data_IF_131964106963
#
_entry.id   IF_131964106963
#
_cell.length_a   1.000
_cell.length_b   1.000
_cell.length_c   1.000
_cell.angle_alpha   90.00
_cell.angle_beta   90.00
_cell.angle_gamma   90.00
#
_symmetry.space_group_name_H-M   'P 1'
#
loop_
_entity.id
_entity.type
_entity.pdbx_description
1 polymer ?
#
# COMPACT_ATOMS: atom_id res chain seq x y z
N UNK A 1 -30.97 10.90 -15.32
CA UNK A 1 -29.59 11.49 -14.48
C UNK A 1 -28.57 10.52 -14.72
N UNK A 2 -27.33 10.92 -15.24
CA UNK A 2 -25.73 9.66 -14.41
C UNK A 2 -25.84 9.87 -13.38
N UNK A 3 -26.10 9.20 -12.37
CA UNK A 3 -25.75 9.28 -10.55
C UNK A 3 -24.65 9.71 -10.44
N UNK A 4 -24.31 11.09 -9.62
CA UNK A 4 -23.24 11.62 -8.82
C UNK A 4 -22.33 10.87 -8.08
N UNK A 5 -21.27 10.59 -7.90
CA UNK A 5 -20.72 9.79 -7.29
C UNK A 5 -19.34 11.23 -6.66
N UNK A 6 -18.59 10.89 -5.97
CA UNK A 6 -17.75 11.97 -5.64
C UNK A 6 -16.47 10.79 -4.65
N UNK A 7 -15.20 11.12 -4.99
CA UNK A 7 -14.40 10.06 -4.57
C UNK A 7 -13.44 10.83 -3.34
N UNK A 8 -13.60 10.85 -2.44
CA UNK A 8 -12.50 11.53 -1.80
C UNK A 8 -10.79 10.78 -1.13
N UNK A 9 -9.91 11.65 -1.71
CA UNK A 9 -7.92 11.06 -2.15
C UNK A 9 -8.00 10.89 -2.98
N UNK A 10 -7.79 11.30 -4.33
CA UNK A 10 -7.01 11.04 -5.54
C UNK A 10 -5.64 9.90 -5.79
N UNK A 11 -5.59 9.75 -4.23
CA UNK A 11 -3.97 8.49 -4.48
C UNK A 11 -4.17 6.91 -5.32
N UNK A 12 -3.32 6.31 -4.38
CA UNK A 12 -3.43 4.95 -5.44
C UNK A 12 -4.41 3.78 -5.02
N UNK A 13 -5.56 3.93 -4.40
CA UNK A 13 -7.29 3.48 -4.48
C UNK A 13 -7.34 4.50 -5.33
N UNK A 14 -8.40 5.86 -4.82
CA UNK A 14 -9.06 6.32 -5.37
C UNK A 14 -9.01 7.02 -7.06
N UNK A 15 -8.34 7.14 -6.93
CA UNK A 15 -8.27 7.62 -8.41
C UNK A 15 -8.49 6.50 -9.46
N UNK A 16 -7.37 5.51 -9.32
CA UNK A 16 -8.34 3.51 -9.76
C UNK A 16 -9.87 4.00 -9.85
N UNK A 17 -10.14 3.48 -8.85
CA UNK A 17 -11.73 3.87 -8.49
C UNK A 17 -12.58 4.57 -9.11
N UNK A 18 -11.77 6.11 -9.63
CA UNK A 18 -12.59 7.12 -9.89
C UNK A 18 -12.89 6.68 -11.33
N UNK A 19 -12.01 6.22 -11.87
CA UNK A 19 -11.63 5.70 -12.75
C UNK A 19 -12.45 4.96 -13.72
N UNK A 20 -12.28 3.69 -12.88
CA UNK A 20 -13.71 2.52 -13.25
C UNK A 20 -14.92 2.97 -12.69
N UNK A 21 -15.18 3.82 -11.93
CA UNK A 21 -16.52 4.42 -12.07
C UNK A 21 -16.99 5.34 -12.99
N UNK A 22 -16.22 5.98 -13.46
CA UNK A 22 -16.23 7.04 -15.18
C UNK A 22 -16.48 6.20 -16.03
N UNK A 23 -15.61 5.38 -16.34
CA UNK A 23 -16.01 4.00 -17.15
C UNK A 23 -17.20 3.32 -17.60
N UNK A 24 -18.00 3.15 -16.40
CA UNK A 24 -19.05 2.54 -15.92
C UNK A 24 -20.53 3.84 -15.99
N UNK A 25 -19.79 4.87 -16.92
CA UNK A 25 -20.54 6.23 -16.95
C UNK A 25 -21.30 6.65 -15.60
N UNK A 26 -20.80 6.68 -14.50
CA UNK A 26 -21.19 7.53 -13.24
C UNK A 26 -20.63 9.00 -13.89
N UNK A 27 -21.15 9.90 -13.46
CA UNK A 27 -20.51 11.28 -12.97
C UNK A 27 -19.57 11.63 -11.63
N UNK A 28 -18.36 11.39 -11.79
CA UNK A 28 -17.32 11.24 -10.94
C UNK A 28 -16.30 12.73 -10.27
N UNK A 29 -16.78 13.25 -9.17
CA UNK A 29 -16.11 13.92 -8.70
C UNK A 29 -14.86 13.53 -7.89
N UNK A 30 -13.61 13.82 -8.38
CA UNK A 30 -12.10 13.13 -7.45
C UNK A 30 -12.50 14.24 -6.73
N UNK A 31 -11.71 14.60 -5.26
CA UNK A 31 -11.69 15.41 -4.31
C UNK A 31 -10.19 15.22 -3.63
N UNK A 32 -9.39 15.73 -3.83
CA UNK A 32 -7.85 15.72 -3.14
C UNK A 32 -7.86 17.10 -2.70
N UNK A 33 -7.25 17.11 -1.49
CA UNK A 33 -6.86 18.41 -0.63
C UNK A 33 -5.48 18.95 -1.29
N UNK A 34 -4.58 18.64 -2.65
CA UNK A 34 -3.46 18.73 -3.13
C UNK A 34 -3.83 19.37 -4.58
N UNK A 35 -4.11 20.76 -4.55
CA UNK A 35 -4.22 21.91 -5.14
C UNK A 35 -3.15 21.41 -7.15
N UNK A 36 -2.41 21.27 -6.49
CA UNK A 36 -1.30 20.92 -7.77
C UNK A 36 -1.62 19.37 -8.50
N UNK A 37 -1.92 18.56 -7.63
CA UNK A 37 -2.35 17.29 -7.93
C UNK A 37 -4.03 17.30 -8.81
N UNK A 38 -4.71 18.23 -8.32
CA UNK A 38 -6.00 18.64 -8.94
C UNK A 38 -5.83 19.24 -10.47
N UNK A 39 -5.09 20.21 -10.38
CA UNK A 39 -4.75 20.85 -11.75
C UNK A 39 -4.43 19.74 -12.54
N UNK A 40 -3.62 18.81 -12.35
CA UNK A 40 -2.56 18.18 -13.10
C UNK A 40 -3.59 16.87 -13.81
N UNK A 41 -4.46 16.26 -12.77
CA UNK A 41 -5.75 15.47 -13.23
C UNK A 41 -6.16 15.87 -13.97
N UNK A 42 -7.01 17.32 -13.52
CA UNK A 42 -7.42 17.86 -15.00
C UNK A 42 -6.98 17.95 -16.24
N UNK A 43 -5.34 18.52 -16.67
CA UNK A 43 -4.62 18.41 -17.41
C UNK A 43 -4.21 17.12 -18.32
N UNK A 44 -5.26 16.16 -17.27
CA UNK A 44 -4.85 14.38 -18.15
C UNK A 44 -3.44 13.81 -17.41
N UNK A 45 -2.80 14.37 -16.25
CA UNK A 45 -1.54 14.08 -15.69
C UNK A 45 -1.26 13.73 -14.35
N UNK A 46 -1.48 12.17 -14.34
CA UNK A 46 -1.25 11.17 -13.01
C UNK A 46 -0.13 11.03 -12.47
N UNK A 47 0.48 11.39 -11.47
CA UNK A 47 1.35 10.71 -10.44
C UNK A 47 0.98 9.39 -10.04
N UNK A 48 0.24 8.40 -10.49
CA UNK A 48 -0.01 7.49 -10.07
C UNK A 48 0.57 6.26 -11.02
N UNK A 49 0.93 5.28 -10.82
CA UNK A 49 1.89 4.56 -11.58
C UNK A 49 0.39 3.56 -12.32
N UNK A 50 0.87 3.19 -13.51
CA UNK A 50 -0.47 2.54 -14.38
C UNK A 50 -1.17 3.14 -14.85
N UNK A 51 -1.75 4.40 -14.08
CA UNK A 51 -2.80 5.60 -14.96
C UNK A 51 -2.28 6.33 -16.45
N UNK A 52 -2.88 5.82 -17.01
CA UNK A 52 -2.11 6.77 -18.72
C UNK A 52 -3.26 7.65 -18.99
N UNK A 53 -2.56 8.95 -19.27
CA UNK A 53 -2.89 10.22 -20.25
C UNK A 53 -4.12 10.24 -20.83
N UNK A 54 -4.05 9.34 -21.73
CA UNK A 54 -4.97 8.48 -22.71
C UNK A 54 -6.60 8.55 -21.86
N UNK A 55 -6.30 7.64 -20.91
CA UNK A 55 -7.19 6.80 -19.94
C UNK A 55 -7.97 8.33 -19.40
N UNK A 56 -7.37 9.23 -18.62
CA UNK A 56 -7.64 10.46 -17.77
C UNK A 56 -8.70 11.06 -19.02
N UNK A 57 -7.77 11.64 -19.90
CA UNK A 57 -8.34 12.38 -21.19
C UNK A 57 -9.83 11.85 -21.74
N UNK A 58 -10.19 10.33 -21.58
CA UNK A 58 -11.24 9.50 -22.16
C UNK A 58 -12.46 9.69 -21.80
N UNK A 59 -12.23 9.58 -19.53
CA UNK A 59 -13.19 10.08 -19.03
C UNK A 59 -13.69 11.40 -19.13
N UNK A 60 -12.46 12.29 -18.55
CA UNK A 60 -12.69 13.57 -18.67
C UNK A 60 -13.17 14.81 -19.50
N UNK A 61 -12.98 13.93 -20.76
CA UNK A 61 -13.52 14.44 -22.38
C UNK A 61 -15.21 14.34 -22.30
N UNK A 62 -15.85 12.91 -22.16
CA UNK A 62 -17.04 12.56 -21.72
C UNK A 62 -17.44 13.58 -20.55
N UNK A 63 -17.08 14.29 -19.97
CA UNK A 63 -17.53 14.40 -18.56
C UNK A 63 -17.96 13.82 -17.54
N UNK A 64 -17.52 12.52 -17.74
CA UNK A 64 -17.38 11.61 -16.57
C UNK A 64 -17.32 11.64 -15.75
N UNK A 65 -15.56 12.75 -15.67
CA UNK A 65 -14.55 12.45 -14.20
C UNK A 65 -14.21 14.22 -14.06
N UNK A 66 -14.36 15.23 -13.73
CA UNK A 66 -13.39 15.87 -12.91
C UNK A 66 -13.04 16.05 -11.68
N UNK A 67 -11.35 16.63 -11.49
CA UNK A 67 -10.58 16.76 -10.02
C UNK A 67 -11.42 18.15 -9.45
N UNK A 68 -11.22 18.50 -8.27
CA UNK A 68 -11.52 19.24 -7.47
C UNK A 68 -11.16 19.33 -6.09
N UNK A 69 -10.55 20.48 -5.47
CA UNK A 69 -10.30 20.79 -3.81
C UNK A 69 -11.35 20.95 -3.23
N UNK A 70 -12.69 21.50 -3.60
CA UNK A 70 -13.84 22.00 -3.00
C UNK A 70 -14.58 21.28 -2.40
N UNK A 71 -14.91 20.91 -1.20
CA UNK A 71 -16.13 20.18 -1.10
C UNK A 71 -16.84 20.51 -0.96
N UNK A 72 -17.25 21.83 -1.79
CA UNK A 72 -18.98 22.23 -1.72
C UNK A 72 -19.41 21.34 -2.72
N UNK A 73 -18.71 21.01 -3.61
CA UNK A 73 -19.44 20.32 -4.97
C UNK A 73 -19.65 18.92 -4.82
N UNK A 74 -19.57 17.87 -3.49
CA UNK A 74 -20.13 17.27 -3.67
C UNK A 74 -21.58 17.10 -3.02
N UNK A 75 -22.14 18.24 -2.78
CA UNK A 75 -23.65 18.65 -2.03
C UNK A 75 -24.41 17.93 -3.56
N UNK A 76 -25.70 16.85 -3.07
CA UNK A 76 -26.27 15.86 -3.87
C UNK A 76 -25.35 15.05 -4.71
N UNK A 77 -24.15 14.28 -4.29
CA UNK A 77 -24.02 13.38 -4.52
C UNK A 77 -24.45 12.06 -3.88
N UNK A 78 -24.90 10.79 -4.57
CA UNK A 78 -25.82 9.79 -4.49
C UNK A 78 -24.62 8.62 -3.39
N UNK A 79 -23.56 8.77 -3.78
CA UNK A 79 -22.31 7.72 -3.41
C UNK A 79 -21.19 9.00 -2.77
N UNK A 80 -20.43 9.01 -1.71
CA UNK A 80 -19.27 9.42 -1.43
C UNK A 80 -18.24 8.29 -0.68
N UNK A 81 -17.30 8.26 -1.80
CA UNK A 81 -16.04 6.95 -1.28
C UNK A 81 -14.58 8.48 -0.89
N UNK A 82 -14.38 7.52 0.43
CA UNK A 82 -12.82 8.03 1.41
C UNK A 82 -11.84 7.16 0.74
N UNK A 83 -10.85 7.36 0.44
CA UNK A 83 -9.81 6.81 0.14
C UNK A 83 -8.74 7.62 0.52
N UNK A 84 -9.01 8.21 1.09
CA UNK A 84 -7.53 9.03 2.15
C UNK A 84 -6.82 8.11 2.91
N UNK A 85 -5.17 8.40 2.70
CA UNK A 85 -3.97 7.56 3.91
C UNK A 85 -4.71 7.02 4.95
N UNK A 86 -4.26 6.20 5.70
CA UNK A 86 -4.19 5.94 7.33
C UNK A 86 -2.52 5.90 7.73
N UNK A 87 -1.80 6.24 7.89
CA UNK A 87 -0.26 6.15 7.71
C UNK A 87 -0.21 5.67 9.30
N UNK A 88 1.21 4.89 10.16
CA UNK A 88 1.50 5.17 11.55
C UNK A 88 1.91 6.64 11.54
N UNK A 89 1.56 7.07 12.82
CA UNK A 89 2.23 8.20 13.50
C UNK A 89 3.55 7.86 13.78
N UNK A 90 4.27 9.39 14.08
CA UNK A 90 5.77 9.71 14.64
C UNK A 90 5.81 8.63 15.73
N UNK A 91 4.63 8.17 16.47
CA UNK A 91 4.89 7.39 17.39
C UNK A 91 4.73 5.83 17.21
N UNK A 92 4.24 5.25 16.13
CA UNK A 92 4.35 4.21 15.75
C UNK A 92 2.90 3.42 15.65
N UNK A 93 2.07 4.27 16.16
CA UNK A 93 0.58 4.00 16.13
C UNK A 93 -0.18 4.40 14.91
N UNK A 94 -1.33 3.66 15.23
CA UNK A 94 -2.63 4.22 13.73
C UNK A 94 -3.23 6.21 13.59
N UNK A 95 -2.70 6.71 12.78
CA UNK A 95 -2.91 7.86 12.63
C UNK A 95 -4.21 8.03 11.45
N UNK A 96 -5.16 8.59 11.98
CA UNK A 96 -6.18 8.80 11.75
C UNK A 96 -6.78 10.22 10.99
N UNK A 97 -5.83 11.10 11.35
CA UNK A 97 -5.93 12.64 10.96
C UNK A 97 -7.00 13.11 9.28
N UNK A 98 -5.77 12.08 8.50
CA UNK A 98 -6.71 12.42 7.10
C UNK A 98 -8.06 11.66 7.42
N UNK A 99 -8.57 10.39 7.64
CA UNK A 99 -9.50 10.29 7.60
C UNK A 99 -11.19 11.00 8.49
N UNK A 100 -10.40 11.71 9.35
CA UNK A 100 -11.17 12.35 10.62
C UNK A 100 -11.50 13.80 9.77
N UNK A 101 -10.82 14.29 9.32
CA UNK A 101 -10.78 15.65 8.43
C UNK A 101 -11.31 15.41 7.20
N UNK A 102 -11.39 14.10 6.53
CA UNK A 102 -11.94 13.97 5.00
C UNK A 102 -13.29 13.71 5.36
N UNK A 103 -13.66 13.24 6.55
CA UNK A 103 -15.38 12.66 6.88
C UNK A 103 -15.72 13.85 7.43
N UNK A 104 -14.93 14.56 8.73
CA UNK A 104 -15.80 15.76 8.65
C UNK A 104 -16.21 16.59 7.74
N UNK A 105 -15.39 17.55 6.48
CA UNK A 105 -15.52 18.04 5.58
C UNK A 105 -16.72 17.16 4.60
N UNK A 106 -17.12 15.79 4.38
CA UNK A 106 -18.02 14.77 3.45
C UNK A 106 -19.25 15.25 4.51
N UNK A 107 -19.03 14.97 5.66
CA UNK A 107 -20.45 15.54 6.64
C UNK A 107 -21.11 16.85 6.58
N UNK A 108 -20.47 17.84 6.97
CA UNK A 108 -20.65 18.85 6.04
C UNK A 108 -21.43 19.28 4.99
N UNK A 109 -21.38 18.75 3.97
CA UNK A 109 -21.89 18.99 2.32
C UNK A 109 -22.61 17.53 2.01
N UNK A 110 -22.83 16.71 2.92
CA UNK A 110 -23.62 15.24 2.79
C UNK A 110 -25.81 15.92 2.10
N UNK A 111 -26.00 15.19 1.30
CA UNK A 111 -27.27 15.24 0.90
C UNK A 111 -27.98 14.31 1.80
N UNK A 112 -29.46 14.36 2.03
CA UNK A 112 -30.34 13.46 2.12
C UNK A 112 -30.34 11.90 1.32
N UNK A 113 -30.22 11.11 2.14
CA UNK A 113 -30.34 9.36 0.70
C UNK A 113 -28.93 9.18 0.77
N UNK A 114 -27.46 10.37 0.90
CA UNK A 114 -26.44 9.94 0.82
C UNK A 114 -25.69 8.27 1.36
N UNK A 115 -25.22 8.01 0.29
CA UNK A 115 -24.22 6.64 0.89
C UNK A 115 -22.86 7.00 1.08
N UNK A 116 -22.37 6.79 1.98
CA UNK A 116 -21.00 6.86 2.61
C UNK A 116 -19.92 5.85 2.60
N UNK A 117 -18.93 5.71 1.44
CA UNK A 117 -18.35 3.82 1.97
C UNK A 117 -16.86 4.67 1.94
N UNK A 118 -16.18 3.82 3.08
CA UNK A 118 -15.33 3.93 3.89
C UNK A 118 -14.60 2.69 2.75
N UNK A 119 -13.56 3.18 1.99
CA UNK A 119 -12.24 2.29 1.57
C UNK A 119 -10.73 2.20 2.02
N UNK A 120 -10.81 3.22 3.03
CA UNK A 120 -9.50 3.36 3.59
C UNK A 120 -9.24 2.07 4.73
N UNK A 121 -7.86 1.75 4.80
CA UNK A 121 -8.10 0.70 5.84
C UNK A 121 -7.72 1.18 7.19
N UNK A 122 -8.72 0.61 8.33
CA UNK A 122 -8.80 0.82 9.72
C UNK A 122 -9.21 -0.06 10.35
N UNK A 123 -9.07 -0.01 11.68
CA UNK A 123 -8.92 -0.81 12.89
C UNK A 123 -10.67 -1.76 13.19
N UNK A 124 -10.61 -2.78 13.16
CA UNK A 124 -11.87 -3.51 13.57
C UNK A 124 -12.90 -2.25 14.50
N UNK A 125 -14.21 -2.18 13.81
CA UNK A 125 -15.27 -1.50 14.45
C UNK A 125 -15.32 0.38 14.66
N UNK A 126 -14.17 1.02 14.02
CA UNK A 126 -13.95 2.08 13.26
C UNK A 126 -15.18 3.08 12.40
N UNK A 127 -15.57 2.02 11.54
CA UNK A 127 -16.74 2.21 10.58
C UNK A 127 -17.91 2.61 11.88
N UNK A 128 -18.35 2.03 12.21
CA UNK A 128 -19.40 1.61 12.94
C UNK A 128 -18.77 3.19 14.28
N UNK A 129 -17.96 3.00 14.86
CA UNK A 129 -17.84 3.47 16.61
C UNK A 129 -17.37 4.88 16.29
N UNK A 130 -16.33 5.43 15.55
CA UNK A 130 -15.92 6.46 15.28
C UNK A 130 -16.58 7.25 13.93
N UNK A 131 -16.51 6.75 12.66
CA UNK A 131 -17.37 7.39 11.81
C UNK A 131 -18.15 7.96 11.56
N UNK A 132 -19.11 7.03 12.00
CA UNK A 132 -20.80 7.13 12.05
C UNK A 132 -20.98 8.41 13.05
N UNK A 133 -21.02 8.18 14.75
CA UNK A 133 -20.79 9.27 15.18
C UNK A 133 -20.01 10.82 14.69
N UNK A 134 -18.88 10.95 13.73
CA UNK A 134 -18.57 11.79 13.29
C UNK A 134 -19.53 12.53 12.22
N UNK A 135 -19.92 11.82 11.42
CA UNK A 135 -21.06 12.12 10.40
C UNK A 135 -22.21 12.79 10.86
N UNK A 136 -22.91 12.04 12.07
CA UNK A 136 -23.72 12.22 12.98
C UNK A 136 -23.79 14.09 13.51
N UNK A 137 -22.34 13.97 14.17
CA UNK A 137 -22.27 14.72 14.54
C UNK A 137 -21.68 16.34 14.01
N UNK A 138 -21.36 16.22 12.73
CA UNK A 138 -21.16 17.35 11.91
C UNK A 138 -21.98 17.61 10.68
N UNK A 139 -22.90 16.69 10.40
CA UNK A 139 -23.99 16.82 9.71
C UNK A 139 -25.26 17.22 9.78
N UNK A 140 -25.47 18.14 9.28
CA UNK A 140 -26.75 19.03 9.55
C UNK A 140 -27.98 18.35 9.47
N UNK A 141 -27.87 16.64 8.76
CA UNK A 141 -28.80 15.53 8.82
C UNK A 141 -29.32 14.62 10.13
N UNK A 142 -30.77 14.77 10.13
CA UNK A 142 -30.93 13.58 11.44
C UNK A 142 -30.39 11.67 11.33
N UNK A 143 -30.31 11.23 12.02
CA UNK A 143 -30.12 10.04 11.98
C UNK A 143 -30.30 8.96 10.90
N UNK A 144 -31.34 9.68 10.08
CA UNK A 144 -32.55 8.42 9.28
C UNK A 144 -31.83 8.69 7.49
N UNK A 145 -31.12 9.69 7.60
CA UNK A 145 -31.06 10.58 6.50
C UNK A 145 -29.70 9.98 5.80
N UNK A 146 -28.62 9.34 6.22
CA UNK A 146 -27.72 8.78 5.20
C UNK A 146 -27.48 7.52 5.60
N UNK A 147 -26.61 6.59 4.95
CA UNK A 147 -26.31 5.33 5.57
C UNK A 147 -24.86 4.73 4.72
N UNK A 148 -24.38 4.19 5.51
CA UNK A 148 -22.55 3.97 5.99
C UNK A 148 -22.28 2.73 5.43
N UNK A 149 -21.19 2.15 4.31
CA UNK A 149 -20.67 1.08 3.84
C UNK A 149 -19.23 0.95 4.26
N UNK A 150 -18.77 -0.14 4.27
CA UNK A 150 -17.11 -0.25 4.20
C UNK A 150 -16.79 -1.26 2.90
N UNK A 151 -16.00 -1.34 2.17
CA UNK A 151 -15.45 -2.02 1.02
C UNK A 151 -13.85 -1.55 1.17
N UNK A 152 -12.84 -2.41 1.93
CA UNK A 152 -11.71 -1.99 2.06
C UNK A 152 -11.01 -2.91 0.44
N UNK A 153 -10.30 -1.39 0.06
CA UNK A 153 -9.18 -1.77 -0.86
C UNK A 153 -8.44 -2.74 -1.21
N UNK A 154 -8.34 -4.01 -2.38
CA UNK A 154 -7.49 -5.29 -1.85
C UNK A 154 -6.42 -5.07 -3.58
N UNK A 155 -6.25 -4.61 -3.97
CA UNK A 155 -5.88 -4.76 -5.09
C UNK A 155 -3.80 -4.57 -5.00
N UNK A 156 -3.27 -5.19 -5.74
CA UNK A 156 -1.88 -5.22 -5.57
C UNK A 156 -1.80 -4.12 -6.86
N UNK A 157 -1.05 -2.67 -6.51
CA UNK A 157 -0.37 -2.18 -7.72
C UNK A 157 0.41 -2.93 -8.89
N UNK A 158 -0.15 -2.75 -10.37
CA UNK A 158 0.75 -3.05 -11.01
C UNK A 158 0.94 -4.56 -11.09
N UNK A 159 -0.61 -5.28 -10.85
CA UNK A 159 -0.58 -6.90 -10.81
C UNK A 159 -1.09 -6.73 -12.08
N UNK A 160 -0.19 -7.56 -13.18
CA UNK A 160 -0.89 -7.90 -14.40
C UNK A 160 -1.50 -8.71 -14.51
N UNK A 161 -2.59 -9.78 -13.24
CA UNK A 161 -3.22 -10.61 -13.51
C UNK A 161 -4.59 -10.03 -12.92
N UNK A 162 -4.64 -9.57 -11.40
CA UNK A 162 -5.70 -8.85 -10.96
C UNK A 162 -5.69 -7.43 -10.23
N UNK A 163 -6.73 -6.85 -11.15
CA UNK A 163 -7.08 -5.18 -10.52
C UNK A 163 -8.64 -5.12 -10.18
N UNK A 164 -9.15 -3.62 -10.49
CA UNK A 164 -10.02 -3.75 -9.46
C UNK A 164 -11.53 -4.39 -9.85
N UNK A 165 -11.42 -4.55 -11.36
CA UNK A 165 -12.54 -5.35 -11.97
C UNK A 165 -12.28 -7.06 -11.78
N UNK A 166 -11.36 -8.14 -11.54
CA UNK A 166 -11.37 -9.34 -11.13
C UNK A 166 -10.97 -9.64 -9.60
N UNK A 167 -10.21 -8.55 -9.23
CA UNK A 167 -10.51 -8.90 -7.62
C UNK A 167 -11.59 -9.10 -6.61
N UNK A 168 -12.01 -10.24 -5.93
CA UNK A 168 -13.12 -10.44 -5.51
C UNK A 168 -13.08 -9.43 -4.29
N UNK A 169 -14.33 -7.75 -4.23
CA UNK A 169 -14.52 -7.09 -3.19
C UNK A 169 -15.47 -7.67 -2.50
N UNK A 170 -14.83 -6.94 -1.12
CA UNK A 170 -15.38 -7.51 0.36
C UNK A 170 -16.14 -6.25 0.42
N UNK A 171 -17.80 -6.51 0.44
CA UNK A 171 -18.70 -5.35 0.95
C UNK A 171 -19.56 -5.67 2.24
N UNK A 172 -19.51 -4.53 3.53
CA UNK A 172 -20.77 -4.37 4.59
C UNK A 172 -20.97 -3.68 4.33
N UNK A 173 -22.30 -3.10 4.95
CA UNK A 173 -22.92 -2.32 5.75
C UNK A 173 -23.66 -2.43 6.93
N UNK A 174 -24.18 -0.41 7.28
CA UNK A 174 -25.03 -0.92 8.60
C UNK A 174 -26.14 -1.04 8.58
N UNK A 175 -26.47 -0.68 7.12
CA UNK A 175 -28.09 -1.25 7.35
C UNK A 175 -28.40 -1.93 6.05
N UNK A 176 -29.35 -2.63 5.55
CA UNK A 176 -29.48 -3.28 4.53
C UNK A 176 -29.87 -2.80 2.96
N UNK A 177 -30.24 -1.70 3.22
CA UNK A 177 -30.60 -0.56 2.53
C UNK A 177 -29.09 0.01 1.98
N UNK A 178 -28.34 0.51 2.79
CA UNK A 178 -26.50 0.98 1.82
C UNK A 178 -25.83 -0.61 1.70
N UNK A 179 -25.73 -1.83 2.13
CA UNK A 179 -25.63 -2.67 1.20
C UNK A 179 -25.94 -2.75 -0.12
N UNK A 180 -27.66 -2.60 0.06
CA UNK A 180 -27.88 -2.61 -2.03
C UNK A 180 -27.34 -1.66 -2.61
N UNK A 181 -27.47 -0.03 -1.68
CA UNK A 181 -26.77 0.86 -3.00
C UNK A 181 -25.81 0.27 -3.36
N UNK A 182 -24.61 0.34 -2.00
CA UNK A 182 -22.95 0.25 -2.54
C UNK A 182 -22.74 -1.26 -3.38
N UNK A 183 -23.98 -2.31 -3.22
CA UNK A 183 -23.42 -3.48 -4.16
C UNK A 183 -24.18 -3.19 -5.78
N UNK A 184 -25.03 -2.54 -5.83
CA UNK A 184 -25.48 -1.76 -7.22
C UNK A 184 -24.31 -0.98 -7.65
N UNK A 185 -23.65 0.12 -7.04
CA UNK A 185 -22.04 0.88 -7.61
C UNK A 185 -21.27 -0.63 -8.04
N UNK A 186 -20.77 -0.48 -7.16
CA UNK A 186 -19.80 -1.65 -7.60
C UNK A 186 -19.90 -2.83 -8.66
N UNK A 187 -21.20 -3.63 -8.60
CA UNK A 187 -21.94 -3.91 -9.39
C UNK A 187 -21.40 -4.25 -11.10
N UNK A 188 -21.74 -2.76 -11.17
CA UNK A 188 -21.66 -1.73 -12.79
C UNK A 188 -19.75 -2.33 -13.03
N UNK A 189 -18.55 -2.52 -12.12
CA UNK A 189 -17.47 -2.65 -12.89
C UNK A 189 -16.88 -3.66 -11.70
N UNK A 190 -17.09 -4.17 -10.97
CA UNK A 190 -16.93 -5.27 -10.64
C UNK A 190 -17.55 -6.97 -10.68
N UNK A 191 -16.77 -8.19 -10.91
CA UNK A 191 -17.10 -9.05 -11.45
C UNK A 191 -17.93 -9.83 -9.96
N UNK A 192 -16.96 -9.80 -8.81
CA UNK A 192 -17.38 -10.19 -7.70
C UNK A 192 -17.72 -9.52 -6.63
N UNK A 193 -18.71 -9.55 -5.98
CA UNK A 193 -18.82 -8.65 -4.56
C UNK A 193 -19.61 -9.95 -3.28
N UNK A 194 -18.32 -9.91 -2.29
CA UNK A 194 -18.61 -10.77 -0.87
C UNK A 194 -19.19 -10.02 -0.46
N UNK A 195 -20.28 -10.41 0.38
CA UNK A 195 -21.02 -9.68 1.00
C UNK A 195 -20.36 -10.25 2.92
N UNK A 196 -19.94 -9.08 3.56
CA UNK A 196 -19.50 -9.40 4.63
C UNK A 196 -20.70 -9.45 5.69
N UNK A 197 -20.54 -9.86 7.29
CA UNK A 197 -22.07 -9.79 8.01
C UNK A 197 -22.00 -8.60 8.56
N UNK A 198 -20.77 -7.96 8.66
CA UNK A 198 -20.54 -6.46 9.41
C UNK A 198 -19.43 -6.24 9.08
N UNK A 199 -19.51 -4.02 9.53
CA UNK A 199 -18.50 -3.91 9.07
C UNK A 199 -17.15 -4.24 9.53
N UNK A 200 -17.20 -4.78 10.62
CA UNK A 200 -15.95 -5.31 11.37
C UNK A 200 -15.09 -6.51 10.90
N UNK A 201 -16.53 -7.28 10.55
CA UNK A 201 -15.79 -8.51 9.30
C UNK A 201 -14.86 -8.13 8.60
N UNK A 202 -15.07 -7.00 7.70
CA UNK A 202 -14.43 -6.70 6.51
C UNK A 202 -13.38 -5.98 6.74
N UNK A 203 -13.24 -5.15 7.84
CA UNK A 203 -12.37 -4.10 8.30
C UNK A 203 -11.39 -4.92 9.09
N UNK A 204 -11.49 -6.34 9.51
CA UNK A 204 -10.84 -7.45 10.24
C UNK A 204 -9.81 -8.24 8.95
N UNK A 205 -10.90 -8.62 8.71
CA UNK A 205 -10.48 -9.22 6.71
C UNK A 205 -9.15 -8.97 5.90
N UNK A 206 -9.50 -7.21 5.95
CA UNK A 206 -8.25 -6.84 5.43
C UNK A 206 -7.15 -6.74 6.05
N UNK A 207 -6.98 -6.25 7.46
CA UNK A 207 -5.93 -6.38 8.17
C UNK A 207 -5.25 -8.12 8.72
N UNK A 208 -6.10 -8.53 7.98
CA UNK A 208 -6.31 -10.20 8.58
C UNK A 208 -4.74 -10.50 7.55
N UNK A 209 -5.43 -10.15 5.94
CA UNK A 209 -4.46 -10.46 4.84
C UNK A 209 -3.09 -10.35 4.50
N UNK A 210 -3.09 -9.01 5.09
CA UNK A 210 -1.66 -8.34 5.34
C UNK A 210 -0.98 -8.73 6.57
N UNK A 211 -1.32 -8.67 7.78
CA UNK A 211 -1.22 -9.65 8.67
C UNK A 211 -0.30 -11.00 8.68
N UNK A 212 -1.16 -12.08 7.85
CA UNK A 212 -0.88 -13.17 7.04
C UNK A 212 0.66 -12.83 5.95
N UNK A 213 0.66 -11.77 5.46
CA UNK A 213 1.69 -11.71 4.62
C UNK A 213 3.28 -11.39 5.77
N UNK A 214 2.80 -10.37 6.40
CA UNK A 214 3.82 -10.14 7.39
C UNK A 214 4.44 -11.34 7.70
N UNK A 215 3.36 -11.96 8.54
CA UNK A 215 4.16 -13.02 9.44
C UNK A 215 4.66 -13.98 8.57
N UNK A 216 4.19 -14.77 7.26
CA UNK A 216 5.01 -15.15 6.58
C UNK A 216 6.45 -15.08 5.76
N UNK A 217 6.69 -13.53 5.39
CA UNK A 217 7.57 -13.01 5.23
C UNK A 217 8.96 -13.17 5.99
N UNK A 218 8.29 -12.19 7.20
CA UNK A 218 8.92 -12.37 8.06
C UNK A 218 9.66 -13.77 8.85
N UNK A 219 9.08 -15.06 8.90
CA UNK A 219 8.79 -16.63 8.81
C UNK A 219 10.20 -16.83 7.70
N UNK A 220 10.04 -16.60 6.64
CA UNK A 220 10.78 -17.13 5.77
C UNK A 220 12.01 -16.61 6.06
N UNK A 221 12.58 -14.95 6.05
CA UNK A 221 13.30 -14.44 6.54
C UNK A 221 14.13 -14.88 7.47
N UNK A 222 13.63 -15.51 8.59
CA UNK A 222 14.47 -16.46 9.82
C UNK A 222 14.81 -17.71 9.45
N UNK A 223 13.82 -18.28 7.75
CA UNK A 223 14.38 -19.50 7.64
C UNK A 223 15.84 -19.48 6.67
N UNK A 224 15.83 -18.15 6.05
CA UNK A 224 16.68 -17.90 5.34
C UNK A 224 17.92 -18.01 5.64
N UNK A 225 18.14 -17.09 7.39
CA UNK A 225 19.44 -16.68 7.66
C UNK A 225 19.74 -18.00 8.42
N UNK A 226 18.79 -19.15 8.98
CA UNK A 226 19.07 -20.77 9.14
C UNK A 226 19.45 -21.65 7.90
N UNK A 227 19.07 -21.46 6.88
CA UNK A 227 20.05 -22.03 5.82
C UNK A 227 21.05 -21.09 5.43
N UNK A 228 21.08 -19.99 5.25
CA UNK A 228 22.80 -19.00 5.11
C UNK A 228 23.77 -20.03 6.41
N UNK A 229 23.61 -19.70 7.74
CA UNK A 229 24.78 -20.49 8.06
C UNK A 229 24.49 -21.89 8.47
N UNK A 230 23.94 -22.54 7.73
CA UNK A 230 24.22 -24.52 7.12
C UNK A 230 24.92 -24.65 5.61
N UNK A 231 24.74 -23.49 4.98
CA UNK A 231 25.50 -23.19 3.28
C UNK A 231 24.65 -23.65 2.81
N UNK A 232 23.19 -23.84 3.00
CA UNK A 232 22.32 -24.25 1.84
C UNK A 232 21.28 -23.11 1.58
N UNK A 233 21.00 -23.40 0.15
CA UNK A 233 20.14 -22.36 -0.85
C UNK A 233 18.87 -22.28 -0.30
N UNK A 234 17.87 -20.89 0.63
CA UNK A 234 16.97 -20.97 1.20
C UNK A 234 15.86 -20.80 -0.43
N UNK A 235 15.67 -20.59 -1.39
CA UNK A 235 14.97 -20.85 -2.71
C UNK A 235 15.11 -21.67 -3.26
N UNK A 236 16.03 -23.03 -2.90
CA UNK A 236 16.13 -24.55 -3.14
C UNK A 236 15.06 -24.96 -1.92
N UNK A 237 15.22 -24.78 -0.96
CA UNK A 237 14.49 -25.48 0.31
C UNK A 237 12.77 -24.93 -0.30
N UNK A 238 12.66 -23.81 -0.28
CA UNK A 238 10.70 -23.17 -0.95
C UNK A 238 10.37 -23.56 -2.38
N UNK A 239 11.58 -23.97 -2.90
CA UNK A 239 11.31 -24.90 -4.33
C UNK A 239 11.02 -26.33 -3.98
N UNK A 240 11.27 -27.22 -3.30
CA UNK A 240 11.03 -27.79 -2.69
C UNK A 240 10.31 -28.37 -1.56
N UNK A 241 9.83 -27.63 -0.43
CA UNK A 241 8.46 -27.58 -0.05
C UNK A 241 7.01 -26.83 -0.96
N UNK A 242 7.29 -25.92 -2.08
CA UNK A 242 6.66 -25.69 -3.01
C UNK A 242 5.55 -27.24 -3.57
N UNK A 243 6.78 -28.33 -3.98
CA UNK A 243 6.28 -29.58 -4.54
C UNK A 243 5.05 -29.96 -3.83
N UNK A 244 4.87 -29.65 -2.52
CA UNK A 244 3.44 -30.26 -1.50
C UNK A 244 2.17 -28.98 -1.97
N UNK A 245 1.32 -30.38 -2.71
CA UNK A 245 0.03 -29.60 -3.12
C UNK A 245 -0.85 -28.72 -1.97
N UNK A 246 -0.61 -29.04 -1.39
CA UNK A 246 -1.64 -28.11 0.07
C UNK A 246 -0.49 -27.70 1.37
N UNK A 247 -1.24 -26.85 1.88
CA UNK A 247 -1.15 -26.34 3.01
C UNK A 247 0.64 -25.53 3.57
N UNK A 248 0.91 -25.37 2.36
CA UNK A 248 2.32 -24.53 2.18
C UNK A 248 2.03 -23.55 0.76
N UNK A 249 2.29 -22.27 1.10
CA UNK A 249 2.30 -21.08 0.14
C UNK A 249 3.74 -20.59 0.34
N UNK A 250 4.15 -20.16 -0.67
CA UNK A 250 5.37 -19.97 -0.86
C UNK A 250 5.79 -18.29 -0.77
N UNK A 251 6.78 -17.92 0.19
CA UNK A 251 6.84 -16.88 0.64
C UNK A 251 8.78 -16.45 0.07
N UNK A 252 9.32 -15.60 0.11
CA UNK A 252 10.51 -15.42 -0.50
C UNK A 252 10.97 -14.47 0.49
N UNK A 253 12.54 -14.33 0.95
CA UNK A 253 13.23 -13.39 1.44
C UNK A 253 13.63 -12.37 1.15
N UNK A 254 13.78 -11.20 2.07
CA UNK A 254 13.88 -9.62 1.38
C UNK A 254 14.41 -8.89 2.54
N UNK A 255 15.29 -7.83 2.05
CA UNK A 255 16.08 -7.24 2.89
C UNK A 255 14.61 -6.69 4.02
N UNK A 256 13.43 -6.90 3.95
CA UNK A 256 12.32 -6.14 4.67
C UNK A 256 11.26 -5.59 3.92
N UNK A 257 10.33 -5.85 4.27
CA UNK A 257 9.05 -5.07 3.70
C UNK A 257 9.15 -4.01 3.95
N UNK A 258 8.62 -3.21 2.28
CA UNK A 258 8.18 -2.00 2.80
C UNK A 258 6.84 -1.58 1.86
N UNK A 259 6.68 -0.19 1.28
CA UNK A 259 5.47 0.23 1.20
C UNK A 259 4.13 0.83 2.20
N UNK A 260 3.14 0.69 2.22
CA UNK A 260 1.72 1.46 2.74
C UNK A 260 1.22 0.28 3.71
N UNK A 261 0.98 -0.84 3.21
CA UNK A 261 0.08 -1.51 3.24
C UNK A 261 0.72 -2.54 4.43
N UNK A 262 1.40 -3.33 4.24
CA UNK A 262 1.96 -4.41 4.76
C UNK A 262 2.78 -4.48 6.36
N UNK A 263 3.57 -2.82 6.01
CA UNK A 263 4.23 -2.54 7.65
C UNK A 263 3.17 -1.86 8.15
N UNK A 264 1.94 -1.31 8.38
CA UNK A 264 0.90 -0.92 8.34
C UNK A 264 -0.39 -1.40 9.02
N UNK A 265 -0.91 -1.60 8.28
CA UNK A 265 -2.35 -2.70 8.80
C UNK A 265 -2.31 -3.55 9.53
N UNK A 266 -1.00 -4.71 9.71
CA UNK A 266 -0.58 -5.54 11.00
C UNK A 266 -0.76 -4.62 12.02
N UNK A 267 -0.37 -3.14 12.22
CA UNK A 267 -0.25 -2.52 13.41
C UNK A 267 -1.50 -2.13 13.97
N UNK A 268 -2.14 -1.65 12.85
CA UNK A 268 -4.06 -1.60 13.30
C UNK A 268 -4.32 -2.37 13.92
N UNK A 269 -4.18 -3.89 13.31
CA UNK A 269 -4.99 -5.02 14.35
C UNK A 269 -3.82 -5.05 15.46
N UNK A 270 -2.66 -5.23 15.74
CA UNK A 270 -2.27 -5.11 16.97
C UNK A 270 -2.77 -4.26 18.03
N UNK A 271 -2.70 -2.62 17.30
CA UNK A 271 -3.44 -1.66 18.53
C UNK A 271 -4.54 -1.93 19.09
N UNK A 272 -5.58 -2.51 18.07
CA UNK A 272 -6.58 -2.54 18.26
C UNK A 272 -6.74 -3.63 18.95
N UNK A 273 -6.13 -4.91 19.10
CA UNK A 273 -6.46 -5.89 19.66
C UNK A 273 -5.65 -5.68 21.22
N UNK A 274 -4.54 -5.23 21.16
CA UNK A 274 -4.05 -4.97 22.85
C UNK A 274 -5.30 -3.27 23.38
N UNK A 275 -5.80 -2.98 22.87
CA UNK A 275 -7.10 -2.11 23.21
C UNK A 275 -7.91 -2.69 23.72
N UNK A 276 -8.43 -4.07 23.41
CA UNK A 276 -9.41 -5.05 24.44
C UNK A 276 -8.60 -5.94 25.01
N UNK A 277 -7.25 -5.83 25.73
CA UNK A 277 -6.45 -6.74 26.37
C UNK A 277 -5.94 -8.12 25.55
N UNK A 278 -6.36 -7.87 24.14
CA UNK A 278 -6.22 -9.64 23.42
C UNK A 278 -4.41 -9.23 22.99
N UNK A 279 -2.88 -9.36 23.20
CA UNK A 279 -2.30 -9.43 22.57
C UNK A 279 -1.63 -9.84 21.14
N UNK A 280 -1.73 -9.75 19.93
CA UNK A 280 -1.13 -10.25 18.85
C UNK A 280 0.06 -10.27 18.88
N UNK A 281 0.83 -11.75 19.81
CA UNK A 281 2.47 -11.19 19.83
C UNK A 281 3.41 -11.96 18.41
N UNK A 282 2.31 -12.51 17.63
CA UNK A 282 3.17 -13.24 16.26
C UNK A 282 3.04 -11.98 15.40
N UNK A 283 2.06 -10.50 15.33
CA UNK A 283 2.56 -9.98 14.45
C UNK A 283 3.38 -8.98 14.90
N UNK A 284 2.99 -8.69 16.42
CA UNK A 284 4.44 -8.12 16.75
C UNK A 284 5.57 -8.32 16.82
N UNK A 285 6.05 -9.67 17.42
CA UNK A 285 7.30 -10.38 16.54
C UNK A 285 7.30 -10.08 14.85
N UNK A 286 6.75 -10.76 14.36
CA UNK A 286 6.89 -10.73 12.57
C UNK A 286 6.85 -8.96 12.12
N UNK A 287 7.06 -8.01 12.92
CA UNK A 287 6.95 -6.80 12.61
C UNK A 287 8.41 -6.21 13.35
N UNK A 288 8.81 -6.74 14.19
CA UNK A 288 10.29 -6.78 15.03
C UNK A 288 11.38 -7.66 13.83
N UNK A 289 11.14 -8.63 13.93
CA UNK A 289 11.65 -9.48 12.27
C UNK A 289 11.94 -8.58 11.51
N UNK A 290 11.12 -8.12 10.97
CA UNK A 290 11.40 -7.17 9.60
C UNK A 290 12.04 -6.01 9.72
N UNK A 291 12.16 -5.32 10.72
CA UNK A 291 12.91 -3.94 11.31
C UNK A 291 14.34 -4.31 11.55
N UNK A 292 14.31 -5.72 11.80
CA UNK A 292 15.74 -5.96 12.17
C UNK A 292 16.55 -6.63 10.71
N UNK A 293 16.16 -6.66 9.65
CA UNK A 293 16.21 -7.40 8.55
C UNK A 293 17.85 -6.55 7.84
N UNK A 294 17.36 -5.27 7.45
CA UNK A 294 18.86 -4.46 7.16
C UNK A 294 19.94 -4.32 7.83
N UNK A 295 19.74 -4.33 9.26
CA UNK A 295 20.63 -4.72 10.46
C UNK A 295 21.57 -6.19 9.93
N UNK A 296 20.61 -7.06 9.75
CA UNK A 296 21.05 -8.37 9.55
C UNK A 296 21.99 -8.38 8.11
N UNK A 297 21.34 -7.49 6.85
CA UNK A 297 22.00 -7.38 5.81
C UNK A 297 23.55 -6.56 5.88
N UNK A 298 23.45 -5.54 6.78
CA UNK A 298 24.94 -5.04 6.97
C UNK A 298 25.62 -5.56 7.75
N UNK A 299 25.38 -6.66 8.92
CA UNK A 299 26.38 -7.46 9.34
C UNK A 299 26.65 -8.85 8.49
N UNK A 300 26.16 -9.29 7.25
CA UNK A 300 26.42 -9.65 6.18
C UNK A 300 27.17 -8.79 5.44
N UNK A 301 27.27 -7.94 4.84
CA UNK A 301 27.96 -6.93 3.90
C UNK A 301 29.49 -7.07 4.62
N UNK A 302 29.41 -6.78 5.71
CA UNK A 302 30.70 -6.83 6.80
C UNK A 302 31.57 -7.88 6.96
N UNK A 303 30.89 -9.09 6.55
CA UNK A 303 31.78 -10.25 7.06
C UNK A 303 31.80 -10.81 5.50
N UNK A 304 31.35 -10.35 4.74
CA UNK A 304 31.70 -10.57 2.84
C UNK A 304 32.95 -10.22 2.41
N UNK A 305 33.58 -9.26 3.18
CA UNK A 305 34.53 -7.65 2.33
C UNK A 305 35.43 -7.71 3.69
N UNK A 306 35.16 -8.67 4.92
CA UNK A 306 36.31 -8.43 5.68
C UNK A 306 36.11 -7.17 6.69
N UNK A 307 35.06 -6.03 6.52
CA UNK A 307 35.02 -4.38 6.87
C UNK A 307 34.42 -3.90 6.42
N UNK A 308 33.81 -2.63 6.98
CA UNK A 308 32.87 -1.98 6.13
C UNK A 308 33.82 -0.43 6.12
N UNK A 309 34.59 -0.09 7.19
CA UNK A 309 35.35 1.65 7.40
C UNK A 309 35.96 1.75 5.69
N UNK A 310 35.88 2.61 5.31
CA UNK A 310 36.71 3.24 4.22
C UNK A 310 36.23 2.42 2.78
N UNK A 311 35.50 1.53 2.84
CA UNK A 311 34.93 0.85 1.51
C UNK A 311 33.38 1.30 0.71
N UNK A 312 33.49 1.15 -0.78
CA UNK A 312 32.62 1.82 -1.52
C UNK A 312 31.43 0.66 -1.98
N UNK A 313 30.40 0.88 -1.34
CA UNK A 313 29.51 -0.21 -1.09
C UNK A 313 28.61 0.11 -2.30
N UNK A 314 27.53 -0.16 -3.41
CA UNK A 314 26.84 -0.14 -4.39
C UNK A 314 25.51 -0.47 -3.62
N UNK A 315 24.23 0.27 -3.36
CA UNK A 315 23.25 -0.60 -3.28
C UNK A 315 22.29 -0.43 -4.33
N UNK A 316 21.34 -1.41 -4.71
CA UNK A 316 21.03 -1.41 -6.19
C UNK A 316 19.09 -1.90 -5.63
N UNK A 317 18.84 -0.48 -6.68
CA UNK A 317 17.12 -1.04 -6.02
C UNK A 317 16.83 -0.24 -4.98
N UNK A 318 16.08 0.86 -5.18
CA UNK A 318 15.74 1.78 -3.94
C UNK A 318 14.31 1.77 -3.40
N UNK A 319 13.71 1.54 -4.45
CA UNK A 319 12.41 1.31 -4.33
C UNK A 319 11.67 0.33 -3.53
N UNK A 320 10.58 -0.09 -2.98
CA UNK A 320 10.11 -1.19 -1.66
C UNK A 320 9.52 -2.28 -2.54
N UNK A 321 9.40 -2.21 -4.22
CA UNK A 321 8.92 -3.19 -4.76
C UNK A 321 9.51 -3.08 -5.91
N UNK A 322 9.95 -4.33 -6.97
CA UNK A 322 10.34 -4.46 -7.89
C UNK A 322 9.35 -3.43 -9.14
N UNK A 323 10.37 -3.11 -10.38
CA UNK A 323 9.49 -2.38 -11.63
C UNK A 323 8.81 -1.18 -10.85
N UNK A 324 8.69 -0.44 -9.64
CA UNK A 324 7.99 0.92 -9.76
C UNK A 324 8.81 1.94 -8.95
N UNK A 325 8.54 3.12 -9.12
CA UNK A 325 9.07 3.95 -8.15
C UNK A 325 8.65 4.64 -7.04
N UNK A 326 8.33 3.69 -6.46
CA UNK A 326 7.86 3.87 -5.32
C UNK A 326 8.41 3.63 -4.16
N UNK A 327 8.98 4.65 -3.48
CA UNK A 327 10.38 4.18 -2.07
C UNK A 327 9.81 4.61 -0.69
N UNK A 328 8.64 4.95 -0.51
CA UNK A 328 7.55 4.59 0.67
C UNK A 328 8.21 3.44 1.86
N UNK A 329 7.95 3.92 2.36
CA UNK A 329 8.64 3.08 3.59
C UNK A 329 9.93 1.85 3.19
N UNK A 330 10.30 2.02 2.18
CA UNK A 330 11.41 1.23 1.56
C UNK A 330 12.76 0.88 2.95
N UNK A 331 12.54 -0.72 3.16
CA UNK A 331 13.66 -0.95 4.23
C UNK A 331 15.60 -0.95 3.85
N UNK A 332 15.51 0.00 2.36
CA UNK A 332 16.73 0.17 2.07
C UNK A 332 17.58 1.32 2.56
N UNK A 333 16.62 2.34 3.45
CA UNK A 333 17.15 3.43 4.10
C UNK A 333 17.38 3.37 5.23
N UNK A 334 16.94 2.21 5.80
CA UNK A 334 17.52 1.58 7.14
C UNK A 334 19.25 0.77 6.62
N UNK A 335 19.13 0.02 5.73
CA UNK A 335 20.69 -1.02 5.11
C UNK A 335 21.80 0.70 4.84
N UNK A 336 21.32 1.53 3.90
CA UNK A 336 22.24 2.79 3.39
C UNK A 336 22.66 3.19 5.07
N UNK A 337 21.69 3.75 5.82
CA UNK A 337 22.17 4.40 7.19
C UNK A 337 23.04 3.21 7.72
N UNK A 338 22.89 2.30 7.94
CA UNK A 338 23.76 0.90 8.86
C UNK A 338 25.31 0.98 8.13
N UNK A 339 25.12 0.83 6.87
CA UNK A 339 26.59 0.94 6.02
C UNK A 339 27.20 2.26 6.05
N UNK A 340 26.58 3.34 6.38
CA UNK A 340 27.27 4.57 6.89
C UNK A 340 27.46 4.82 7.85
N UNK A 341 26.92 4.18 8.92
CA UNK A 341 27.44 4.10 10.35
C UNK A 341 28.44 3.33 10.70
N UNK A 342 29.10 2.76 9.46
CA UNK A 342 29.90 1.53 9.66
C UNK A 342 30.99 2.24 8.85
N UNK A 343 31.16 3.19 8.25
CA UNK A 343 32.01 4.10 7.79
C UNK A 343 32.08 3.68 6.26
N UNK A 344 31.15 3.19 5.88
CA UNK A 344 31.22 2.56 4.43
C UNK A 344 30.93 4.29 3.55
N UNK A 345 31.25 4.35 2.44
CA UNK A 345 30.66 5.41 1.33
C UNK A 345 30.12 4.40 0.73
N UNK A 346 28.57 5.11 0.37
CA UNK A 346 27.65 4.03 0.30
C UNK A 346 26.62 5.17 -0.92
N UNK A 347 27.16 4.10 -2.18
CA UNK A 347 26.22 4.81 -3.70
C UNK A 347 24.95 3.82 -3.51
N UNK A 348 23.78 4.51 -4.58
CA UNK A 348 23.16 3.82 -5.13
C UNK A 348 22.52 3.77 -6.33
N UNK A 349 21.95 3.05 -6.77
CA UNK A 349 21.67 3.05 -8.41
C UNK A 349 20.38 1.92 -8.46
N UNK A 350 19.61 2.85 -9.23
CA UNK A 350 17.56 2.35 -9.22
C UNK A 350 18.15 2.79 -11.16
N UNK A 351 17.55 2.15 -12.15
CA UNK A 351 16.95 2.63 -13.37
C UNK A 351 15.61 3.61 -13.14
N UNK A 352 14.39 3.11 -12.73
CA UNK A 352 13.50 3.73 -12.35
C UNK A 352 13.29 5.01 -11.73
N UNK A 353 14.12 4.81 -10.21
CA UNK A 353 14.03 6.24 -8.84
C UNK A 353 15.11 7.18 -9.56
N UNK A 354 15.63 8.24 -10.11
CA UNK A 354 16.52 9.16 -10.44
C UNK A 354 17.61 9.67 -9.29
N UNK A 355 16.38 10.43 -8.71
CA UNK A 355 16.50 11.30 -7.59
C UNK A 355 15.77 10.92 -6.38
N UNK A 356 16.52 10.70 -4.84
CA UNK A 356 15.91 10.28 -3.62
C UNK A 356 16.92 10.75 -2.60
N UNK A 357 15.95 11.05 -1.17
CA UNK A 357 16.81 11.86 -0.30
C UNK A 357 17.89 12.90 -0.91
N UNK A 358 17.68 13.87 -2.01
CA UNK A 358 18.60 14.46 -1.99
C UNK A 358 20.42 14.03 -2.72
N UNK A 359 19.53 12.81 -3.16
CA UNK A 359 21.19 12.11 -3.77
C UNK A 359 20.57 11.61 -5.06
N UNK A 360 21.39 11.48 -6.25
CA UNK A 360 21.03 10.68 -7.23
C UNK A 360 21.68 9.42 -7.58
N UNK A 361 20.65 8.28 -8.29
CA UNK A 361 21.17 7.32 -9.27
C UNK A 361 22.28 7.33 -9.45
N UNK A 362 23.59 6.64 -8.89
CA UNK A 362 24.47 6.71 -10.28
C UNK A 362 24.67 5.28 -10.93
N UNK A 363 25.59 5.45 -11.57
CA UNK A 363 26.24 4.16 -13.16
C UNK A 363 26.10 3.03 -12.19
N UNK A 364 26.06 2.35 -12.90
CA UNK A 364 26.63 0.97 -12.62
C UNK A 364 27.94 0.77 -13.18
N UNK A 365 29.35 0.27 -12.18
CA UNK A 365 30.28 0.03 -12.44
C UNK A 365 31.46 -0.24 -11.63
N UNK A 366 32.19 -1.17 -11.82
CA UNK A 366 33.19 -2.02 -11.17
C UNK A 366 34.33 -1.37 -10.68
N UNK A 367 33.90 -0.19 -9.73
CA UNK A 367 34.97 0.77 -8.81
C UNK A 367 34.14 0.32 -7.63
N UNK A 368 33.49 0.05 -7.27
CA UNK A 368 32.70 -0.79 -5.91
C UNK A 368 33.44 -1.92 -5.26
N UNK A 369 33.42 -2.22 -3.79
CA UNK A 369 34.33 -3.11 -3.11
C UNK A 369 33.01 -4.29 -2.94
N UNK A 370 32.06 -3.50 -2.94
CA UNK A 370 30.45 -4.45 -2.40
C UNK A 370 29.44 -3.85 -3.14
N UNK A 371 28.97 -5.00 -4.06
CA UNK A 371 27.55 -4.58 -4.54
C UNK A 371 26.07 -5.35 -3.76
N UNK A 372 25.05 -4.44 -3.08
CA UNK A 372 24.02 -4.87 -2.58
C UNK A 372 22.71 -4.95 -3.32
N UNK A 373 22.06 -5.98 -3.92
CA UNK A 373 21.18 -6.09 -4.62
C UNK A 373 20.13 -6.03 -3.28
N UNK A 374 19.51 -4.98 -3.25
CA UNK A 374 18.15 -4.40 -2.64
C UNK A 374 16.69 -5.01 -3.06
N UNK A 375 16.46 -4.13 -4.23
CA UNK A 375 14.87 -4.10 -4.85
C UNK A 375 15.68 -4.46 -6.70
N UNK A 376 15.62 -6.11 -7.03
CA UNK A 376 16.01 -6.41 -8.52
C UNK A 376 14.77 -6.09 -9.32
N UNK A 377 15.27 -5.15 -9.94
CA UNK A 377 14.73 -4.87 -11.30
C UNK A 377 14.61 -5.41 -12.66
N UNK A 378 13.27 -6.06 -13.13
CA UNK A 378 13.39 -7.01 -14.61
C UNK A 378 14.41 -7.02 -15.44
N UNK A 379 15.20 -5.67 -15.99
CA UNK A 379 15.70 -4.97 -16.42
C UNK A 379 17.49 -4.78 -15.80
N UNK A 380 17.69 -5.30 -14.91
CA UNK A 380 18.90 -4.81 -14.05
C UNK A 380 19.85 -5.55 -15.16
N UNK A 381 21.14 -5.02 -15.22
CA UNK A 381 22.19 -5.86 -16.68
C UNK A 381 23.19 -5.39 -15.29
N UNK A 382 23.66 -6.54 -14.40
CA UNK A 382 24.38 -6.61 -13.54
C UNK A 382 26.05 -6.96 -14.63
N UNK A 383 26.13 -7.19 -15.72
CA UNK A 383 27.28 -7.57 -16.31
C UNK A 383 28.22 -6.00 -16.48
N UNK A 384 27.58 -5.57 -16.19
CA UNK A 384 28.55 -4.08 -15.82
C UNK A 384 29.53 -3.89 -14.28
N UNK A 385 29.21 -4.54 -13.48
CA UNK A 385 29.82 -5.07 -12.52
C UNK A 385 31.28 -5.32 -12.60
N UNK A 386 31.23 -5.95 -13.49
CA UNK A 386 32.40 -7.31 -13.84
C UNK A 386 32.59 -8.26 -12.29
N UNK A 387 33.55 -8.26 -11.57
CA UNK A 387 34.22 -8.92 -10.90
C UNK A 387 33.68 -8.21 -8.88
N UNK A 388 32.70 -7.66 -8.81
CA UNK A 388 32.32 -6.78 -7.77
C UNK A 388 31.74 -8.29 -7.23
N UNK A 389 32.36 -8.45 -5.76
CA UNK A 389 31.61 -8.78 -5.18
C UNK A 389 29.64 -8.78 -4.79
N UNK A 390 28.61 -9.82 -5.21
CA UNK A 390 27.70 -9.38 -5.07
C UNK A 390 27.09 -10.03 -3.56
N UNK A 391 26.11 -9.25 -2.92
CA UNK A 391 25.26 -9.59 -1.61
C UNK A 391 23.57 -9.83 -2.63
N UNK A 392 22.93 -10.35 -2.19
CA UNK A 392 21.92 -10.29 -2.59
C UNK A 392 20.88 -10.75 -1.62
N UNK A 393 19.96 -9.91 -1.08
CA UNK A 393 18.79 -9.80 -0.14
C UNK A 393 17.56 -11.10 -0.64
N UNK A 394 18.07 -11.76 -1.85
CA UNK A 394 16.30 -12.18 -1.94
C UNK A 394 16.81 -13.78 -2.15
N UNK A 395 18.01 -14.08 -1.53
CA UNK A 395 18.72 -15.38 -1.55
C UNK A 395 19.88 -15.51 -3.06
N UNK A 396 20.84 -16.88 -3.04
CA UNK A 396 21.87 -16.49 -3.71
C UNK A 396 21.49 -16.39 -5.42
N UNK A 397 22.14 -15.84 -6.11
CA UNK A 397 21.58 -15.67 -7.60
C UNK A 397 22.72 -16.95 -8.07
#
# INVERSE_FOLDING_TARGET
MQDKIAVVGQGYVGLPLAIAAANASFRVIGLDNNGNKVANLNNFISDIEGISSDELKKITSKGNYYATDDFSEIAGAEIILICVPTPLGNNGKPDLKFLIEATTEVAKNISKGTLVIIESTVAPGTTRNMIVPLIKSKSKLGDENFTVAFSPERVDPLNDTWGIKNTPKLLSALTEEGYRLAFNFYSKFVNTIIKCDSTEVAETAKLLENSFRLINISFINEISIFCQKLGIEVNQVIKAASTKPFGFMPFYPSIGIGGHCIPVDPIYLATAAKSIGVPTRLIELAHQINQEMPGYFVGRAEERIGGLKDKKVLVIGVSYKPNMVDVRETPVEALILGLRNKGAEVFWHDDLVKEWNDENSVALSNVYDLAIIATPHAYLDLTKLGDVPILNTRGSI
#
